data_IF_540286645135
#
_entry.id   IF_540286645135
#
_cell.length_a   1.000
_cell.length_b   1.000
_cell.length_c   1.000
_cell.angle_alpha   90.00
_cell.angle_beta   90.00
_cell.angle_gamma   90.00
#
_symmetry.space_group_name_H-M   'P 1'
#
loop_
_entity.id
_entity.type
_entity.pdbx_description
1 polymer ?
#
# COMPACT_ATOMS: atom_id res chain seq x y z
N UNK A 1 8.03 -7.25 19.71
CA UNK A 1 7.87 -7.85 18.57
C UNK A 1 7.56 -6.55 17.40
N UNK A 2 7.79 -6.53 16.22
CA UNK A 2 7.26 -5.37 15.61
C UNK A 2 6.58 -5.36 14.47
N UNK A 3 5.72 -4.39 14.03
CA UNK A 3 4.71 -4.70 13.06
C UNK A 3 4.74 -5.01 11.73
N UNK A 4 6.12 -5.65 11.70
CA UNK A 4 6.33 -5.88 10.14
C UNK A 4 6.51 -7.61 10.27
N UNK A 5 6.10 -8.49 11.88
CA UNK A 5 6.19 -9.29 11.82
C UNK A 5 5.46 -10.61 10.70
N UNK A 6 3.95 -9.71 11.21
CA UNK A 6 3.01 -10.36 9.90
C UNK A 6 2.99 -10.19 8.54
N UNK A 7 4.14 -9.15 7.94
CA UNK A 7 4.43 -9.29 6.78
C UNK A 7 5.29 -10.56 6.68
N UNK A 8 6.54 -10.75 6.91
CA UNK A 8 7.48 -11.56 6.77
C UNK A 8 6.61 -13.11 7.49
N UNK A 9 5.56 -13.07 7.75
CA UNK A 9 4.94 -14.18 8.34
C UNK A 9 4.26 -14.80 6.93
N UNK A 10 3.58 -13.80 6.15
CA UNK A 10 2.81 -13.97 4.72
C UNK A 10 3.69 -14.20 3.82
N UNK A 11 2.58 -15.38 3.01
CA UNK A 11 3.40 -15.60 1.70
C UNK A 11 2.88 -14.74 0.56
N UNK A 12 3.79 -13.38 0.71
CA UNK A 12 3.61 -11.99 -0.23
C UNK A 12 4.63 -12.34 -0.94
N UNK A 13 4.86 -11.69 -2.70
CA UNK A 13 5.77 -11.92 -3.63
C UNK A 13 6.90 -10.46 -2.67
N UNK A 14 7.76 -10.92 -3.04
CA UNK A 14 8.82 -9.67 -2.54
C UNK A 14 8.60 -8.05 -3.22
N UNK A 15 7.76 -7.92 -4.23
CA UNK A 15 7.21 -6.91 -4.32
C UNK A 15 6.07 -6.26 -3.66
N UNK A 16 5.57 -6.76 -2.88
CA UNK A 16 4.46 -6.57 -1.88
C UNK A 16 5.15 -6.35 -0.87
N UNK A 17 6.08 -6.70 -0.52
CA UNK A 17 6.71 -6.59 1.13
C UNK A 17 7.34 -5.28 0.92
N UNK A 18 7.96 -4.97 -0.24
CA UNK A 18 8.81 -3.63 -0.60
C UNK A 18 7.69 -2.64 -0.31
N UNK A 19 6.30 -2.77 -1.32
CA UNK A 19 5.51 -1.35 -1.44
C UNK A 19 4.93 -1.43 0.42
N UNK A 20 4.52 -2.97 1.09
CA UNK A 20 4.03 -2.61 2.50
C UNK A 20 5.38 -1.83 3.23
N UNK A 21 6.26 -1.86 3.39
CA UNK A 21 7.63 -1.08 3.63
C UNK A 21 7.30 0.27 3.70
N UNK A 22 7.27 0.38 2.38
CA UNK A 22 7.33 1.76 2.15
C UNK A 22 6.09 2.57 2.79
N UNK A 23 4.56 2.07 3.03
CA UNK A 23 3.39 2.43 3.07
C UNK A 23 3.42 2.67 4.80
N UNK A 24 4.37 1.45 5.45
CA UNK A 24 4.25 1.21 6.95
C UNK A 24 5.02 2.91 7.44
N UNK A 25 6.36 3.08 6.13
CA UNK A 25 7.06 4.32 6.98
C UNK A 25 6.41 5.45 5.83
N UNK A 26 5.60 5.44 5.63
CA UNK A 26 4.94 7.24 5.31
C UNK A 26 3.33 7.02 5.88
N UNK A 27 3.18 6.12 6.76
CA UNK A 27 2.08 6.03 7.37
C UNK A 27 1.55 7.16 8.53
N UNK A 28 0.71 7.59 8.39
CA UNK A 28 0.29 8.74 9.98
C UNK A 28 0.04 8.26 10.96
N UNK A 29 -0.20 8.38 12.34
CA UNK A 29 -0.56 8.01 13.55
C UNK A 29 -1.92 7.39 13.48
N UNK A 30 -2.93 7.16 12.54
CA UNK A 30 -3.89 6.17 12.07
C UNK A 30 -3.68 5.24 11.43
N UNK A 31 -2.51 4.43 10.73
CA UNK A 31 -2.08 4.11 10.59
C UNK A 31 -2.79 4.19 8.43
N UNK A 32 -2.78 4.97 8.50
CA UNK A 32 -3.27 5.72 6.87
C UNK A 32 -1.82 6.05 6.38
N UNK A 33 -2.12 5.73 4.89
CA UNK A 33 -0.83 6.29 4.23
C UNK A 33 -1.53 6.79 3.03
N UNK A 34 -0.62 7.65 2.37
CA UNK A 34 -1.64 8.52 1.05
C UNK A 34 -0.74 8.44 0.01
N UNK A 35 0.55 7.81 -0.48
CA UNK A 35 1.39 8.18 -1.61
C UNK A 35 0.58 7.52 -3.07
N UNK A 36 -0.02 7.98 -3.97
CA UNK A 36 -0.21 7.46 -5.21
C UNK A 36 0.59 6.42 -5.89
N UNK A 37 -0.12 5.55 -6.80
CA UNK A 37 0.81 5.00 -7.49
C UNK A 37 1.77 5.10 -7.96
N UNK A 38 2.10 6.05 -8.81
CA UNK A 38 2.91 6.76 -9.67
C UNK A 38 3.83 7.28 -8.58
N UNK A 39 3.75 7.95 -7.48
CA UNK A 39 4.84 8.22 -6.21
C UNK A 39 5.46 6.77 -5.77
N UNK A 40 4.64 5.82 -5.21
CA UNK A 40 5.39 4.03 -4.87
C UNK A 40 5.75 3.99 -5.71
N UNK A 41 5.52 3.93 -7.14
CA UNK A 41 6.41 3.51 -8.09
C UNK A 41 8.09 4.06 -8.27
N UNK A 42 7.52 5.10 -8.63
CA UNK A 42 9.19 6.24 -8.66
C UNK A 42 9.82 5.86 -7.23
N UNK A 43 9.20 5.81 -6.30
CA UNK A 43 10.55 5.70 -4.97
C UNK A 43 10.96 4.58 -5.28
N UNK A 44 10.18 3.54 -5.22
CA UNK A 44 10.79 2.19 -5.20
C UNK A 44 11.39 1.37 -6.42
N UNK A 45 11.36 2.02 -7.82
CA UNK A 45 12.09 2.00 -9.12
C UNK A 45 11.41 0.72 -9.57
N UNK A 46 9.70 0.68 -9.63
CA UNK A 46 8.89 -0.40 -9.60
C UNK A 46 8.49 0.35 -10.83
N UNK A 47 7.63 -0.88 -11.53
CA UNK A 47 6.75 -0.22 -12.91
C UNK A 47 5.19 -0.09 -12.22
N UNK A 48 4.20 0.83 -12.71
CA UNK A 48 3.04 0.98 -12.04
C UNK A 48 2.31 -0.35 -12.06
N UNK A 49 2.42 -0.98 -12.73
CA UNK A 49 1.86 -2.29 -12.99
C UNK A 49 1.94 -3.52 -11.42
N UNK A 50 3.37 -3.12 -11.70
CA UNK A 50 4.20 -4.03 -10.35
C UNK A 50 3.15 -3.48 -8.81
N UNK A 51 3.39 -1.93 -8.69
CA UNK A 51 2.81 -1.29 -7.61
C UNK A 51 1.42 -1.90 -7.20
N UNK A 52 0.17 -1.48 -8.26
CA UNK A 52 -0.83 -2.08 -8.16
C UNK A 52 -1.19 -3.91 -8.30
N UNK A 53 -0.04 -4.62 -8.67
CA UNK A 53 0.06 -6.09 -8.48
C UNK A 53 0.03 -6.22 -6.62
N UNK A 54 1.11 -5.58 -6.59
CA UNK A 54 1.85 -5.29 -5.01
C UNK A 54 0.56 -4.83 -3.98
N UNK A 55 -0.18 -4.02 -4.19
CA UNK A 55 -1.45 -3.36 -3.23
C UNK A 55 -2.36 -4.49 -3.33
N UNK A 56 -2.84 -4.99 -4.66
CA UNK A 56 -3.61 -6.47 -4.48
C UNK A 56 -3.39 -7.29 -3.85
N UNK A 57 -1.88 -7.60 -3.42
CA UNK A 57 -1.56 -8.95 -3.23
C UNK A 57 -1.34 -8.39 -1.59
N UNK A 58 -1.38 -7.51 -1.21
CA UNK A 58 -1.17 -7.64 0.30
C UNK A 58 -2.77 -7.20 0.49
N UNK A 59 -3.56 -6.53 -0.11
CA UNK A 59 -5.05 -6.21 0.31
C UNK A 59 -5.72 -8.29 0.37
N UNK A 60 -5.23 -8.75 -0.35
CA UNK A 60 -5.86 -10.34 -0.46
C UNK A 60 -5.33 -11.24 0.71
N UNK A 61 -4.16 -10.50 1.44
CA UNK A 61 -3.36 -11.14 2.43
C UNK A 61 -3.71 -10.85 3.88
N UNK A 62 -5.04 -9.56 3.50
CA UNK A 62 -4.95 -8.98 4.57
C UNK A 62 -4.32 -7.84 5.38
N UNK A 63 -3.40 -7.33 4.92
CA UNK A 63 -2.46 -6.78 5.66
C UNK A 63 -2.71 -4.95 5.12
N UNK A 64 -3.45 -4.86 4.72
CA UNK A 64 -3.79 -3.33 4.25
C UNK A 64 -4.97 -3.07 3.57
N UNK A 65 -6.11 -2.30 3.67
CA UNK A 65 -7.26 -1.93 3.35
C UNK A 65 -7.09 -0.82 2.23
N UNK A 66 -7.39 -0.77 1.23
CA UNK A 66 -7.61 0.28 0.42
C UNK A 66 -8.54 0.72 0.61
N UNK A 67 -8.85 2.05 0.48
CA UNK A 67 -10.13 3.23 0.55
C UNK A 67 -9.69 4.09 -0.16
N UNK A 68 -10.59 4.42 -1.49
CA UNK A 68 -10.57 5.11 -2.23
C UNK A 68 -11.65 6.66 -1.74
N UNK A 69 -10.55 7.97 -2.37
CA UNK A 69 -10.88 8.92 -1.94
C UNK A 69 -11.54 9.72 -3.13
N UNK A 70 -12.57 10.20 -3.27
CA UNK A 70 -13.81 10.58 -3.96
C UNK A 70 -13.66 12.36 -3.91
N UNK A 71 -13.57 13.22 -4.95
CA UNK A 71 -13.85 14.62 -5.27
C UNK A 71 -14.95 14.89 -5.03
N UNK A 72 -15.85 15.70 -4.82
CA UNK A 72 -17.22 16.48 -4.76
C UNK A 72 -18.03 15.91 -5.96
N UNK A 73 -17.61 15.71 -7.21
CA UNK A 73 -17.70 15.53 -8.44
C UNK A 73 -18.23 14.17 -8.86
N UNK A 74 -17.61 13.33 -7.62
CA UNK A 74 -17.51 11.91 -8.07
C UNK A 74 -16.72 11.29 -8.55
N UNK A 75 -15.60 11.42 -8.84
CA UNK A 75 -14.44 10.98 -9.58
C UNK A 75 -13.18 11.25 -8.75
N UNK A 76 -12.83 10.00 -8.58
CA UNK A 76 -11.62 9.02 -7.68
C UNK A 76 -10.67 10.23 -7.99
N UNK A 77 -10.00 10.66 -6.83
CA UNK A 77 -8.52 11.22 -7.43
C UNK A 77 -7.57 10.10 -6.63
N UNK A 78 -8.04 9.73 -5.71
CA UNK A 78 -6.03 9.03 -4.70
C UNK A 78 -6.87 7.81 -3.76
N UNK A 79 -6.22 7.01 -3.77
CA UNK A 79 -6.19 5.88 -2.74
C UNK A 79 -5.56 6.11 -1.34
N UNK A 80 -6.26 5.92 0.04
CA UNK A 80 -5.35 5.61 1.01
C UNK A 80 -5.20 4.13 1.64
N UNK A 81 -4.65 3.98 1.90
CA UNK A 81 -4.33 2.82 2.10
C UNK A 81 -3.83 2.70 3.77
N UNK A 82 -4.84 1.63 4.02
CA UNK A 82 -4.69 1.33 5.94
C UNK A 82 -4.05 -0.12 5.95
N UNK A 83 -3.32 0.36 6.82
CA UNK A 83 -2.36 -0.99 7.79
C UNK A 83 -3.06 -1.56 8.68
N UNK A 84 -2.92 -2.81 8.43
CA UNK A 84 -3.85 -3.68 9.19
C UNK A 84 -3.06 -4.14 10.73
#
# INVERSE_FOLDING_TARGET
>A
MGRLDKLYQSDVPNRAKLVYIYLHDRMDKERKAWPGINTIASHLSLSRSTVKRAVKDLEKAGLIRKEPHYRENGSATSNHYYLL
#
